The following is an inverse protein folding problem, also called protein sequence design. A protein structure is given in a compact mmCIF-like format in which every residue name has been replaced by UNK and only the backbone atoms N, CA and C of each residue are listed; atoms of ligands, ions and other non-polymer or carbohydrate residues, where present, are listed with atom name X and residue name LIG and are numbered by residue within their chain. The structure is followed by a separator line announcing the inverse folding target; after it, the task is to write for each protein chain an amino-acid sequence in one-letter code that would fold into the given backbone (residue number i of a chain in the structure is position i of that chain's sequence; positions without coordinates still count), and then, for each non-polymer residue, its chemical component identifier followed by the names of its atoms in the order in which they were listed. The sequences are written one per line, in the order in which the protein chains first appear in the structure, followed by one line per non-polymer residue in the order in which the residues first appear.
data_IF_768969547708
#
_entry.id   IF_768969547708
#
_cell.length_a   1.000
_cell.length_b   1.000
_cell.length_c   1.000
_cell.angle_alpha   90.00
_cell.angle_beta   90.00
_cell.angle_gamma   90.00
#
_symmetry.space_group_name_H-M   'P 1'
#
loop_
_entity.id
_entity.type
_entity.pdbx_description
1 polymer ?
#
# COMPACT_ATOMS: atom_id res chain seq x y z
N UNK A 1 10.79 14.96 -2.85
CA UNK A 1 10.23 13.90 -2.31
C UNK A 1 11.36 12.49 -2.58
N UNK A 2 11.44 11.96 -1.96
CA UNK A 2 12.65 10.60 -1.49
C UNK A 2 12.61 9.80 -2.77
N UNK A 3 13.05 9.66 -3.91
CA UNK A 3 13.57 8.76 -4.91
C UNK A 3 14.06 7.80 -4.39
N UNK A 4 13.77 6.17 -4.43
CA UNK A 4 14.55 5.52 -3.34
C UNK A 4 15.43 4.53 -4.38
N UNK A 5 15.10 4.52 -5.68
CA UNK A 5 15.70 3.98 -6.89
C UNK A 5 15.60 4.93 -8.27
N UNK A 6 16.88 4.98 -9.00
CA UNK A 6 16.85 5.47 -10.66
C UNK A 6 15.49 4.97 -11.19
N UNK A 7 14.28 5.91 -11.93
CA UNK A 7 13.23 5.10 -12.85
C UNK A 7 12.28 4.36 -11.24
N UNK A 8 12.18 4.58 -10.56
CA UNK A 8 11.54 4.36 -9.33
C UNK A 8 10.04 5.14 -9.55
N UNK A 9 9.23 5.08 -8.92
CA UNK A 9 7.88 5.90 -8.48
C UNK A 9 8.71 6.82 -7.12
N UNK A 10 8.38 7.73 -7.06
CA UNK A 10 8.67 8.86 -6.18
C UNK A 10 7.64 8.50 -5.25
N UNK A 11 7.74 8.50 -4.45
CA UNK A 11 7.15 8.28 -3.07
C UNK A 11 6.72 9.59 -2.24
N UNK A 12 5.54 10.08 -1.76
CA UNK A 12 5.17 11.49 -1.25
C UNK A 12 5.69 10.91 0.13
N UNK A 13 6.31 12.24 0.98
CA UNK A 13 6.00 12.15 2.75
C UNK A 13 5.51 12.04 3.00
N UNK A 14 4.32 12.56 2.52
CA UNK A 14 2.61 12.44 3.53
C UNK A 14 2.41 10.24 3.57
N UNK A 15 2.91 9.91 2.57
CA UNK A 15 2.55 8.73 2.31
C UNK A 15 3.28 7.58 3.51
N UNK A 16 4.97 8.15 3.91
CA UNK A 16 5.83 7.77 4.37
C UNK A 16 4.96 7.52 5.69
N UNK A 17 4.66 8.79 6.43
CA UNK A 17 4.15 9.61 7.35
C UNK A 17 3.13 8.31 7.36
N UNK A 18 2.09 8.50 6.95
CA UNK A 18 0.84 7.26 6.78
C UNK A 18 1.01 5.70 7.38
N UNK A 19 2.44 5.12 6.31
CA UNK A 19 2.83 4.22 6.71
C UNK A 19 3.57 4.16 7.96
N UNK A 20 4.28 4.83 8.69
CA UNK A 20 4.55 4.56 10.02
C UNK A 20 3.48 4.76 11.03
N UNK A 21 2.63 5.49 10.78
CA UNK A 21 1.46 5.79 11.91
C UNK A 21 0.40 4.67 11.57
N UNK A 22 0.75 3.52 10.79
CA UNK A 22 0.07 2.05 10.13
C UNK A 22 -1.31 3.31 9.59
N UNK A 23 -1.71 4.08 8.87
CA UNK A 23 -2.91 4.55 8.01
C UNK A 23 -2.59 4.58 6.69
N UNK A 24 -1.77 3.86 6.17
CA UNK A 24 -1.55 3.14 4.93
C UNK A 24 -1.71 1.80 5.03
N UNK A 25 -2.66 1.25 4.14
CA UNK A 25 -3.01 0.32 3.77
C UNK A 25 -2.57 -0.37 1.96
N UNK A 26 -1.77 -1.39 2.13
CA UNK A 26 -1.47 -1.31 0.64
C UNK A 26 -2.28 -2.78 0.28
N UNK A 27 -3.22 -2.68 -1.09
CA UNK A 27 -3.69 -3.18 -1.76
C UNK A 27 -2.96 -3.86 -3.05
N UNK A 28 -2.51 -4.88 -2.89
CA UNK A 28 -1.56 -6.27 -4.01
C UNK A 28 -2.37 -6.77 -4.98
N UNK A 29 -2.40 -6.13 -6.10
CA UNK A 29 -2.94 -6.99 -7.22
C UNK A 29 -1.55 -7.95 -8.16
N UNK A 30 -2.45 -8.91 -8.93
CA UNK A 30 -1.42 -9.92 -9.84
C UNK A 30 -0.06 -9.82 -10.15
N UNK A 31 0.19 -8.01 -10.22
CA UNK A 31 1.52 -7.72 -10.88
C UNK A 31 2.61 -7.96 -9.52
N UNK A 32 2.07 -8.09 -8.36
CA UNK A 32 3.20 -8.19 -7.23
C UNK A 32 3.88 -9.73 -7.31
N UNK A 33 2.99 -10.52 -7.86
CA UNK A 33 3.48 -12.06 -8.19
C UNK A 33 4.20 -12.00 -9.08
N UNK A 34 4.67 -11.63 -10.27
CA UNK A 34 5.39 -11.61 -11.38
C UNK A 34 6.99 -12.31 -11.14
N UNK A 35 7.46 -11.07 -9.53
CA UNK A 35 9.08 -11.77 -9.43
C UNK A 35 8.84 -12.76 -9.08
N UNK A 36 7.90 -13.56 -8.39
CA UNK A 36 7.96 -14.81 -7.92
C UNK A 36 7.52 -15.84 -9.20
N UNK A 37 7.87 -15.36 -10.43
CA UNK A 37 7.33 -16.16 -11.46
C UNK A 37 5.80 -16.83 -12.25
N UNK A 38 4.93 -16.10 -11.33
CA UNK A 38 3.42 -16.00 -11.71
C UNK A 38 3.62 -15.13 -13.02
N UNK A 39 2.32 -15.33 -13.81
CA UNK A 39 2.22 -15.11 -14.93
C UNK A 39 1.36 -13.57 -14.78
N UNK A 40 0.85 -12.42 -15.25
CA UNK A 40 0.21 -11.43 -15.32
C UNK A 40 -1.19 -12.14 -15.81
N UNK A 41 -2.50 -11.49 -15.83
CA UNK A 41 -3.31 -11.75 -15.79
C UNK A 41 -3.92 -11.92 -17.58
N UNK A 42 -3.12 -11.42 -18.32
CA UNK A 42 -3.53 -12.18 -19.79
C UNK A 42 -2.29 -13.12 -19.98
N UNK A 43 -1.57 -13.71 -19.69
CA UNK A 43 -0.24 -14.31 -19.01
C UNK A 43 -1.07 -16.00 -18.53
N UNK A 44 -2.09 -15.35 -17.48
CA UNK A 44 -2.86 -16.75 -16.96
C UNK A 44 -4.00 -17.00 -17.97
N UNK A 45 -4.72 -16.63 -18.39
CA UNK A 45 -5.40 -16.58 -19.50
C UNK A 45 -4.79 -17.68 -20.42
N UNK A 46 -3.44 -17.15 -21.30
CA UNK A 46 -2.99 -17.82 -22.10
C UNK A 46 -2.80 -19.08 -21.71
N UNK A 47 -2.03 -19.75 -20.63
CA UNK A 47 -1.64 -20.29 -19.87
C UNK A 47 -2.76 -21.47 -19.36
N UNK A 48 -4.09 -20.60 -19.13
CA UNK A 48 -5.56 -22.06 -18.43
C UNK A 48 -5.46 -22.28 -19.87
N UNK A 49 -5.46 -21.83 -21.69
CA UNK A 49 -5.78 -22.24 -22.50
C UNK A 49 -5.31 -23.73 -23.01
N UNK A 50 -3.69 -23.05 -22.83
CA UNK A 50 -2.89 -24.61 -23.20
C UNK A 50 -2.69 -25.37 -22.04
N UNK A 51 -3.44 -24.98 -20.77
CA UNK A 51 -3.63 -26.20 -19.70
C UNK A 51 -4.31 -27.26 -20.38
N UNK A 52 -5.74 -26.49 -20.31
CA UNK A 52 -6.86 -26.98 -20.68
C UNK A 52 -6.92 -27.88 -22.28
N UNK A 53 -6.22 -27.49 -23.08
CA UNK A 53 -5.79 -28.09 -24.58
C UNK A 53 -7.42 -27.33 -25.20
N UNK A 54 -7.68 -26.17 -24.97
CA UNK A 54 -8.62 -25.59 -25.83
C UNK A 54 -8.10 -24.30 -26.05
N UNK A 55 -9.25 -24.24 -27.26
CA UNK A 55 -8.96 -22.67 -27.91
C UNK A 55 -9.57 -21.70 -27.62
N UNK A 56 -9.77 -20.39 -27.82
CA UNK A 56 -10.68 -19.45 -27.83
C UNK A 56 -11.83 -19.57 -28.63
N UNK A 57 -12.87 -19.60 -28.29
CA UNK A 57 -14.09 -19.29 -29.40
C UNK A 57 -13.90 -17.48 -29.70
N UNK A 58 -14.55 -17.41 -30.96
CA UNK A 58 -14.92 -15.88 -31.61
C UNK A 58 -15.19 -14.89 -30.26
N UNK A 59 -16.29 -15.17 -29.32
CA UNK A 59 -16.70 -14.43 -28.43
C UNK A 59 -15.86 -14.04 -27.34
N UNK A 60 -14.67 -15.10 -26.98
CA UNK A 60 -13.69 -15.19 -25.79
C UNK A 60 -12.63 -14.29 -26.81
N UNK A 61 -12.06 -14.43 -27.74
CA UNK A 61 -11.09 -13.76 -28.71
C UNK A 61 -11.74 -12.22 -28.88
N UNK A 62 -12.57 -11.92 -28.74
CA UNK A 62 -12.87 -10.63 -28.33
C UNK A 62 -13.45 -9.65 -27.05
N UNK A 63 -13.65 -10.48 -26.48
CA UNK A 63 -13.37 -10.27 -24.52
C UNK A 63 -11.65 -9.99 -24.56
N UNK A 64 -11.58 -10.98 -25.13
CA UNK A 64 -9.67 -11.19 -24.34
C UNK A 64 -8.73 -9.97 -25.04
N UNK A 65 -9.19 -9.62 -26.73
CA UNK A 65 -8.58 -8.56 -26.85
C UNK A 65 -9.21 -7.14 -26.30
N UNK A 66 -10.02 -7.32 -25.90
CA UNK A 66 -11.08 -6.04 -25.00
C UNK A 66 -10.34 -6.04 -23.49
N UNK A 67 -9.37 -7.29 -23.50
CA UNK A 67 -9.06 -6.61 -21.73
C UNK A 67 -9.87 -6.84 -20.68
N UNK A 68 -10.98 -7.95 -20.81
CA UNK A 68 -12.28 -8.03 -20.35
C UNK A 68 -11.80 -9.75 -19.89
N UNK A 69 -10.89 -10.09 -19.19
CA UNK A 69 -10.33 -11.68 -18.51
C UNK A 69 -11.34 -11.93 -17.61
N UNK A 70 -12.06 -11.25 -16.74
CA UNK A 70 -13.22 -11.76 -16.18
C UNK A 70 -14.34 -12.37 -16.92
N UNK A 71 -14.57 -11.95 -17.96
CA UNK A 71 -16.03 -12.34 -18.92
C UNK A 71 -15.18 -14.02 -19.84
N UNK A 72 -13.82 -13.80 -20.02
CA UNK A 72 -13.19 -14.52 -20.78
C UNK A 72 -13.31 -16.00 -19.88
N UNK A 73 -13.03 -16.03 -18.76
CA UNK A 73 -13.30 -16.99 -17.74
C UNK A 73 -14.52 -17.41 -17.53
N UNK A 74 -15.25 -16.39 -17.44
CA UNK A 74 -16.73 -16.96 -17.06
C UNK A 74 -17.26 -17.89 -18.34
N UNK A 75 -16.92 -17.30 -19.53
CA UNK A 75 -17.44 -18.05 -20.83
C UNK A 75 -16.51 -19.54 -20.61
N UNK A 76 -15.25 -19.40 -20.68
CA UNK A 76 -14.17 -20.98 -20.52
C UNK A 76 -15.02 -22.11 -19.62
N UNK A 77 -15.38 -21.16 -18.17
CA UNK A 77 -16.05 -21.73 -17.09
C UNK A 77 -16.89 -22.74 -17.95
N UNK A 78 -18.16 -21.76 -18.30
CA UNK A 78 -19.43 -22.02 -18.84
C UNK A 78 -19.11 -23.31 -19.64
N UNK A 79 -18.20 -23.37 -20.70
CA UNK A 79 -18.48 -24.22 -21.88
C UNK A 79 -17.49 -25.05 -21.59
N UNK A 80 -16.27 -25.24 -20.96
CA UNK A 80 -15.09 -26.27 -20.81
C UNK A 80 -15.85 -27.69 -19.75
N UNK A 81 -15.43 -28.47 -20.96
CA UNK A 81 -15.53 -29.69 -20.16
C UNK A 81 -15.27 -30.31 -18.63
N UNK A 82 -16.51 -30.69 -17.19
CA UNK A 82 -15.64 -30.22 -15.95
C UNK A 82 -16.26 -28.81 -15.86
N UNK A 83 -16.81 -28.10 -16.62
CA UNK A 83 -16.93 -26.67 -16.07
C UNK A 83 -16.18 -25.83 -15.12
N UNK A 84 -16.56 -25.00 -14.35
CA UNK A 84 -16.23 -24.21 -13.60
C UNK A 84 -14.74 -25.12 -12.85
N UNK A 85 -15.14 -26.24 -12.09
CA UNK A 85 -13.76 -27.01 -11.56
C UNK A 85 -13.16 -27.28 -12.36
N UNK A 86 -13.18 -27.91 -13.51
CA UNK A 86 -11.99 -28.39 -14.32
C UNK A 86 -11.02 -26.92 -14.39
N UNK A 87 -11.42 -25.85 -15.06
CA UNK A 87 -10.72 -24.47 -14.89
C UNK A 87 -9.90 -23.85 -13.74
N UNK A 88 -10.77 -24.14 -12.47
CA UNK A 88 -10.05 -23.85 -11.56
C UNK A 88 -9.07 -25.31 -10.81
N UNK A 89 -9.15 -25.94 -10.92
CA UNK A 89 -8.24 -27.26 -10.74
C UNK A 89 -6.54 -26.55 -11.85
N UNK A 90 -6.76 -26.78 -13.30
CA UNK A 90 -5.84 -26.07 -13.84
C UNK A 90 -5.31 -24.63 -13.67
N UNK A 91 -6.23 -23.27 -13.05
CA UNK A 91 -5.74 -22.16 -12.34
C UNK A 91 -4.51 -23.12 -11.67
N UNK A 92 -5.50 -23.34 -10.57
CA UNK A 92 -4.43 -24.25 -9.11
C UNK A 92 -3.32 -25.03 -9.86
N UNK A 93 -3.01 -25.66 -11.12
CA UNK A 93 -1.88 -25.61 -11.76
C UNK A 93 -1.10 -24.80 -12.11
N UNK A 94 -1.16 -23.43 -12.74
CA UNK A 94 -1.09 -22.70 -13.60
C UNK A 94 0.03 -21.75 -12.53
N UNK A 95 -0.51 -21.63 -11.56
CA UNK A 95 -0.66 -20.94 -10.23
C UNK A 95 0.53 -20.95 -9.25
N UNK A 96 1.21 -22.06 -9.50
CA UNK A 96 2.74 -22.17 -8.98
C UNK A 96 3.91 -21.39 -8.67
N UNK A 97 3.90 -20.71 -7.93
CA UNK A 97 5.53 -20.11 -7.77
C UNK A 97 6.47 -21.01 -8.20
N UNK A 98 7.67 -20.27 -8.59
CA UNK A 98 9.18 -19.89 -8.93
C UNK A 98 9.95 -20.43 -7.95
N UNK A 99 9.68 -21.34 -6.79
CA UNK A 99 10.12 -20.88 -5.13
C UNK A 99 11.84 -20.79 -5.86
N UNK A 100 12.60 -21.35 -6.62
CA UNK A 100 13.78 -21.50 -6.89
C UNK A 100 14.25 -20.48 -7.47
N UNK A 101 13.48 -19.47 -7.92
CA UNK A 101 13.78 -18.45 -9.03
C UNK A 101 14.61 -17.33 -7.66
N UNK A 102 15.76 -16.44 -7.96
CA UNK A 102 16.50 -15.56 -7.02
C UNK A 102 15.24 -14.55 -7.18
N UNK A 103 15.13 -14.00 -5.55
CA UNK A 103 13.84 -12.90 -5.06
C UNK A 103 12.87 -13.19 -5.38
N UNK A 104 12.05 -14.60 -5.61
CA UNK A 104 10.96 -14.84 -5.89
C UNK A 104 9.87 -14.28 -4.37
N UNK A 105 10.23 -14.32 -3.74
CA UNK A 105 9.63 -13.62 -2.21
C UNK A 105 10.10 -12.36 -1.35
N UNK A 106 11.24 -11.51 -2.63
CA UNK A 106 11.21 -10.28 -1.81
C UNK A 106 10.70 -9.18 -1.96
N UNK A 107 10.12 -8.76 -2.64
CA UNK A 107 8.65 -7.87 -2.77
C UNK A 107 7.60 -7.80 -1.89
N UNK A 108 6.97 -9.79 -1.84
CA UNK A 108 6.21 -9.94 -0.74
C UNK A 108 6.67 -9.43 0.73
N UNK A 109 8.18 -9.86 1.11
CA UNK A 109 8.40 -9.78 2.18
C UNK A 109 8.48 -8.20 2.52
N UNK A 110 8.79 -7.24 1.35
CA UNK A 110 8.74 -5.89 1.60
C UNK A 110 8.13 -5.02 1.66
N UNK A 111 6.61 -5.77 0.87
CA UNK A 111 5.41 -5.05 1.58
C UNK A 111 4.76 -5.62 2.42
N UNK A 112 5.05 -6.84 3.26
CA UNK A 112 4.44 -6.93 4.92
C UNK A 112 5.40 -6.41 5.32
N UNK A 113 6.36 -6.15 5.26
CA UNK A 113 7.46 -5.56 6.70
C UNK A 113 7.21 -3.72 6.33
N UNK A 114 6.87 -3.37 5.42
CA UNK A 114 6.02 -1.79 5.04
C UNK A 114 4.42 -1.69 5.44
N UNK A 115 3.69 -2.80 5.68
CA UNK A 115 2.29 -2.76 5.56
C UNK A 115 2.36 -3.08 7.79
N UNK A 116 3.99 -3.44 8.32
CA UNK A 116 3.79 -3.40 9.48
C UNK A 116 4.07 -1.93 10.00
N UNK A 117 2.93 -1.51 11.07
CA UNK A 117 3.32 -0.63 11.87
C UNK A 117 4.48 -1.06 13.19
N UNK A 118 5.00 0.28 13.75
CA UNK A 118 6.05 0.30 14.96
C UNK A 118 5.24 -0.76 16.24
N UNK A 119 4.02 -0.54 16.25
CA UNK A 119 3.21 -1.94 17.06
C UNK A 119 3.55 -3.44 16.97
N UNK A 120 4.04 -3.00 15.28
CA UNK A 120 4.12 -4.98 15.28
C UNK A 120 2.36 -5.43 14.77
N UNK A 121 1.66 -4.23 14.11
CA UNK A 121 0.66 -4.40 13.51
C UNK A 121 0.54 -4.42 12.20
N UNK A 122 0.39 -5.45 11.36
CA UNK A 122 0.26 -5.81 9.79
C UNK A 122 -1.26 -5.08 9.41
N UNK A 123 -1.60 -4.56 8.46
CA UNK A 123 -2.74 -4.17 7.58
C UNK A 123 -2.21 -4.37 6.18
N UNK A 124 -2.69 -5.32 5.11
CA UNK A 124 -2.18 -6.10 4.33
C UNK A 124 -3.43 -6.48 3.50
N UNK A 125 -3.62 -5.81 2.28
CA UNK A 125 -4.70 -6.71 1.71
C UNK A 125 -4.20 -7.29 0.13
N UNK A 126 -4.98 -8.02 -0.20
CA UNK A 126 -4.43 -8.79 -1.68
C UNK A 126 -5.85 -9.02 -2.29
N UNK A 127 -5.44 -9.00 -3.48
CA UNK A 127 -6.53 -9.60 -4.57
C UNK A 127 -6.34 -10.74 -5.29
N UNK A 128 -4.86 -11.09 -4.90
CA UNK A 128 -4.13 -12.34 -5.37
C UNK A 128 -5.01 -13.29 -4.44
N UNK A 129 -5.08 -14.47 -5.49
CA UNK A 129 -5.09 -15.74 -4.67
C UNK A 129 -3.95 -17.20 -4.26
N UNK A 130 -2.84 -16.68 -4.34
CA UNK A 130 -1.89 -17.64 -4.65
C UNK A 130 -1.51 -17.25 -2.64
N UNK A 131 0.08 -18.11 -3.12
CA UNK A 131 0.10 -18.56 -1.73
C UNK A 131 1.52 -17.94 -1.68
N UNK A 132 2.51 -16.43 -2.35
CA UNK A 132 3.52 -16.58 -1.74
C UNK A 132 3.18 -15.41 -0.54
N UNK A 133 2.67 -14.54 -0.07
CA UNK A 133 2.34 -14.12 1.34
C UNK A 133 2.47 -15.09 2.08
N UNK A 134 1.48 -15.84 2.16
CA UNK A 134 1.07 -16.69 3.16
C UNK A 134 2.87 -18.08 3.02
N UNK A 135 3.51 -17.84 2.34
CA UNK A 135 4.78 -18.58 2.16
C UNK A 135 5.64 -18.17 3.14
N UNK A 136 6.00 -16.70 3.08
CA UNK A 136 6.74 -15.73 3.51
C UNK A 136 6.15 -15.71 4.83
N UNK A 137 5.40 -15.33 5.58
CA UNK A 137 4.64 -15.21 6.58
C UNK A 137 5.30 -16.35 7.22
N UNK A 138 5.05 -18.03 7.15
CA UNK A 138 5.56 -19.03 7.52
C UNK A 138 6.90 -19.03 7.28
N UNK A 139 7.69 -19.00 6.14
CA UNK A 139 8.99 -18.98 6.14
C UNK A 139 9.66 -18.23 7.27
N UNK A 140 9.24 -17.35 7.50
CA UNK A 140 10.32 -15.90 8.31
C UNK A 140 9.30 -15.53 9.87
N UNK A 141 8.51 -17.19 9.86
CA UNK A 141 7.69 -16.74 11.44
C UNK A 141 7.01 -15.90 12.03
N UNK A 142 6.33 -14.94 10.62
CA UNK A 142 5.45 -13.69 11.31
C UNK A 142 4.20 -14.19 11.95
N UNK A 143 3.63 -13.29 12.65
CA UNK A 143 2.85 -13.20 13.70
C UNK A 143 1.91 -12.46 12.98
N UNK A 144 1.47 -12.50 11.83
CA UNK A 144 0.74 -11.92 10.87
C UNK A 144 -0.72 -13.02 10.73
N UNK A 145 -1.97 -12.76 11.46
CA UNK A 145 -3.25 -13.69 10.99
C UNK A 145 -3.54 -13.53 9.43
N UNK A 146 -4.10 -14.51 8.53
CA UNK A 146 -4.73 -14.56 7.45
C UNK A 146 -6.29 -14.55 7.58
N UNK A 147 -7.01 -13.87 6.59
CA UNK A 147 -8.30 -13.10 6.83
C UNK A 147 -8.53 -13.52 5.48
N UNK A 148 -9.77 -14.38 4.98
CA UNK A 148 -10.23 -14.90 3.54
C UNK A 148 -11.38 -14.21 3.74
N UNK A 149 -11.84 -14.02 2.80
CA UNK A 149 -13.30 -13.49 2.04
C UNK A 149 -14.05 -15.25 2.03
N UNK A 150 -15.73 -14.70 2.15
CA UNK A 150 -16.40 -13.70 1.96
C UNK A 150 -16.27 -13.30 4.00
N UNK A 151 -15.38 -13.98 4.53
CA UNK A 151 -16.29 -13.51 6.16
C UNK A 151 -14.67 -12.84 6.89
N UNK A 152 -15.22 -11.60 6.73
CA UNK A 152 -13.74 -10.55 6.51
C UNK A 152 -14.31 -9.33 7.90
N UNK A 153 -13.85 -9.05 8.40
CA UNK A 153 -14.16 -7.88 9.43
C UNK A 153 -14.05 -6.45 8.47
N UNK A 154 -15.16 -5.97 9.13
CA UNK A 154 -15.19 -4.21 9.12
C UNK A 154 -13.70 -3.76 8.84
N UNK A 155 -12.95 -2.81 7.85
CA UNK A 155 -11.70 -2.29 8.15
C UNK A 155 -11.43 -1.24 8.77
N UNK A 156 -11.82 -1.02 9.95
CA UNK A 156 -11.41 0.00 10.79
C UNK A 156 -10.34 0.05 11.85
N UNK A 157 -9.54 0.65 12.35
CA UNK A 157 -8.17 0.91 12.81
C UNK A 157 -8.28 -0.17 13.97
N UNK A 158 -8.85 -0.15 14.95
CA UNK A 158 -9.59 -0.56 15.78
C UNK A 158 -10.01 -2.22 15.75
N UNK A 159 -10.35 -2.60 14.68
CA UNK A 159 -11.35 -4.07 14.37
C UNK A 159 -10.28 -5.09 13.62
N UNK A 160 -9.47 -4.51 12.98
CA UNK A 160 -8.79 -5.88 12.06
C UNK A 160 -7.06 -5.51 11.92
N UNK A 161 -6.33 -6.47 11.83
CA UNK A 161 -5.17 -6.58 11.51
C UNK A 161 -4.63 -7.78 10.49
N UNK A 162 -3.82 -7.82 9.95
CA UNK A 162 -3.41 -9.44 9.57
C UNK A 162 -3.46 -8.96 7.90
N UNK A 163 -2.94 -9.85 7.09
CA UNK A 163 -3.40 -9.79 5.89
C UNK A 163 -4.25 -10.49 5.19
N UNK A 164 -5.63 -10.11 4.77
CA UNK A 164 -6.78 -10.15 4.05
C UNK A 164 -6.66 -10.64 2.48
N UNK A 165 -7.58 -11.92 2.15
CA UNK A 165 -7.26 -12.75 0.81
C UNK A 165 -8.83 -11.97 0.63
N UNK A 166 -8.69 -11.07 -0.34
CA UNK A 166 -9.89 -10.38 -0.48
C UNK A 166 -10.77 -11.24 -1.93
N UNK A 167 -9.76 -11.69 -2.71
CA UNK A 167 -10.26 -12.49 -3.42
C UNK A 167 -10.26 -14.13 -3.71
N UNK A 168 -10.48 -14.08 -2.14
CA UNK A 168 -9.79 -15.46 -1.58
C UNK A 168 -8.85 -16.13 -1.85
N UNK A 169 -8.60 -17.26 -1.38
CA UNK A 169 -6.95 -17.92 -1.18
C UNK A 169 -7.25 -19.58 -1.79
N UNK A 170 -6.51 -19.36 -3.15
CA UNK A 170 -6.43 -20.83 -3.40
C UNK A 170 -6.05 -22.05 -3.03
N UNK A 171 -6.94 -22.93 -2.10
CA UNK A 171 -6.89 -23.48 -1.46
C UNK A 171 -7.04 -24.99 -2.09
N UNK A 172 -6.09 -26.21 -1.64
CA UNK A 172 -6.38 -27.60 -2.43
C UNK A 172 -7.07 -28.09 -2.15
N UNK A 173 -8.05 -27.72 -1.84
CA UNK A 173 -9.55 -28.65 -1.38
C UNK A 173 -10.15 -27.71 -2.72
N UNK A 174 -11.49 -29.04 -3.51
CA UNK A 174 -12.00 -28.46 -4.35
C UNK A 174 -13.20 -27.53 -4.25
N UNK A 175 -13.95 -27.48 -2.41
CA UNK A 175 -14.97 -27.05 -2.46
C UNK A 175 -14.69 -25.99 -2.03
N UNK A 176 -13.51 -25.18 -1.90
CA UNK A 176 -13.09 -24.05 -1.32
C UNK A 176 -12.92 -22.93 -3.08
N UNK A 177 -12.68 -23.71 -4.35
CA UNK A 177 -12.99 -23.27 -5.52
C UNK A 177 -13.86 -22.26 -5.72
N UNK A 178 -14.92 -22.48 -5.05
CA UNK A 178 -16.55 -21.53 -5.48
C UNK A 178 -15.96 -20.10 -4.34
N UNK A 179 -15.18 -20.13 -3.69
CA UNK A 179 -15.04 -19.05 -2.64
C UNK A 179 -13.98 -17.82 -3.82
N UNK A 180 -13.13 -18.54 -4.52
CA UNK A 180 -12.30 -17.40 -5.39
C UNK A 180 -13.42 -16.29 -6.18
N UNK A 181 -13.05 -15.28 -6.33
CA UNK A 181 -13.65 -14.28 -7.23
C UNK A 181 -12.76 -14.07 -7.60
N UNK A 182 -12.72 -14.39 -9.47
CA UNK A 182 -12.27 -14.96 -10.93
C UNK A 182 -12.78 -14.49 -12.23
N UNK A 183 -14.65 -14.88 -12.52
CA UNK A 183 -14.95 -14.40 -13.22
C UNK A 183 -16.17 -13.31 -13.19
N UNK A 184 -16.28 -13.27 -14.38
CA UNK A 184 -17.12 -11.63 -13.94
C UNK A 184 -18.57 -12.15 -13.43
N UNK A 185 -19.15 -13.60 -12.96
CA UNK A 185 -19.78 -14.00 -12.32
C UNK A 185 -19.40 -13.80 -10.66
N UNK A 186 -18.01 -14.11 -10.25
CA UNK A 186 -17.61 -13.93 -8.93
C UNK A 186 -17.92 -12.26 -8.88
N UNK A 187 -17.76 -11.72 -9.48
CA UNK A 187 -17.26 -10.22 -9.15
C UNK A 187 -18.72 -10.11 -9.38
N UNK A 188 -19.89 -10.06 -9.80
CA UNK A 188 -21.07 -9.86 -9.86
C UNK A 188 -21.71 -9.87 -7.99
N UNK A 189 -21.25 -11.64 -7.75
CA UNK A 189 -21.63 -12.10 -6.65
C UNK A 189 -20.82 -10.68 -4.99
N UNK A 190 -19.60 -10.69 -5.74
CA UNK A 190 -18.45 -9.93 -4.22
C UNK A 190 -18.89 -8.58 -4.10
N UNK A 191 -19.38 -8.28 -5.28
CA UNK A 191 -19.32 -6.59 -5.28
C UNK A 191 -20.98 -6.21 -5.62
N UNK A 192 -21.47 -6.80 -6.62
CA UNK A 192 -23.08 -6.34 -6.76
C UNK A 192 -24.31 -7.25 -5.65
N UNK A 193 -23.79 -8.51 -5.78
CA UNK A 193 -25.09 -9.28 -5.47
C UNK A 193 -24.60 -9.07 -3.46
N UNK A 194 -24.16 -9.85 -3.14
CA UNK A 194 -23.56 -10.28 -1.27
C UNK A 194 -22.87 -9.03 -1.08
N UNK A 195 -22.30 -7.98 -2.20
CA UNK A 195 -21.46 -6.98 -1.59
C UNK A 195 -20.12 -6.99 -0.65
N UNK A 196 -19.98 -8.28 0.20
CA UNK A 196 -18.74 -8.47 0.97
C UNK A 196 -17.51 -7.47 0.17
N UNK A 197 -17.27 -7.96 -1.07
CA UNK A 197 -15.99 -7.04 -1.09
C UNK A 197 -16.32 -5.58 -1.26
N UNK A 198 -17.06 -5.04 -1.98
CA UNK A 198 -17.95 -3.64 -2.17
C UNK A 198 -17.76 -3.05 -0.76
N UNK A 199 -18.67 -3.59 0.10
CA UNK A 199 -18.14 -3.05 1.83
C UNK A 199 -16.95 -2.93 2.32
N UNK A 200 -16.30 -4.21 2.49
CA UNK A 200 -14.77 -3.88 2.74
C UNK A 200 -14.20 -2.81 2.19
N UNK A 201 -14.06 -2.46 0.93
CA UNK A 201 -13.01 -2.20 0.23
C UNK A 201 -13.72 -0.68 0.47
N UNK A 202 -15.07 0.03 0.68
CA UNK A 202 -15.50 1.28 0.80
C UNK A 202 -14.86 1.55 2.31
N UNK A 203 -14.87 0.62 3.32
CA UNK A 203 -15.37 1.27 4.39
C UNK A 203 -13.30 1.43 4.53
N UNK A 204 -12.41 0.37 3.66
CA UNK A 204 -11.47 0.34 3.91
C UNK A 204 -10.78 2.19 3.34
N UNK A 205 -11.24 2.44 2.52
CA UNK A 205 -10.94 3.51 2.03
C UNK A 205 -11.66 5.15 2.86
N UNK A 206 -12.83 5.06 3.43
CA UNK A 206 -13.24 5.73 4.50
C UNK A 206 -11.98 6.30 5.77
N UNK A 207 -11.29 5.22 5.87
CA UNK A 207 -10.76 4.86 7.34
C UNK A 207 -9.01 5.07 6.68
N UNK A 208 -8.54 4.71 5.93
CA UNK A 208 -7.66 4.25 5.25
C UNK A 208 -6.73 5.04 4.04
N UNK A 209 -5.33 5.62 4.24
CA UNK A 209 -4.77 5.57 2.74
C UNK A 209 -4.47 4.71 1.93
N UNK A 210 -5.22 4.22 1.10
CA UNK A 210 -4.90 2.81 0.30
C UNK A 210 -3.84 3.08 -0.52
N UNK A 211 -3.02 2.06 -0.95
CA UNK A 211 -2.01 2.06 -1.94
C UNK A 211 -2.28 1.12 -2.91
N UNK A 212 -2.69 1.10 -3.95
CA UNK A 212 -2.69 0.09 -5.12
C UNK A 212 -1.32 -0.05 -5.85
N UNK A 213 -1.03 -1.34 -5.95
CA UNK A 213 0.15 -2.15 -6.42
C UNK A 213 0.18 -3.10 -7.30
N UNK A 214 0.31 -2.81 -8.32
CA UNK A 214 0.35 -4.02 -9.59
C UNK A 214 -0.83 -4.75 -10.38
N UNK A 215 -1.70 -3.54 -10.44
CA UNK A 215 -2.75 -3.09 -10.91
C UNK A 215 -2.77 -2.65 -12.69
N UNK A 216 -3.56 -3.00 -13.42
CA UNK A 216 -3.53 -2.16 -14.74
C UNK A 216 -4.96 -1.57 -14.93
N UNK A 217 -5.08 0.10 -15.82
CA UNK A 217 -5.91 0.54 -15.51
C UNK A 217 -7.47 -0.40 -15.83
N UNK A 218 -6.96 -1.29 -16.80
CA UNK A 218 -8.64 -2.03 -17.07
C UNK A 218 -8.22 -3.36 -16.16
N UNK A 219 -7.70 -3.41 -15.55
CA UNK A 219 -8.17 -4.60 -14.52
C UNK A 219 -9.69 -4.52 -14.12
N UNK A 220 -10.20 -5.46 -14.11
CA UNK A 220 -11.89 -6.13 -13.36
C UNK A 220 -11.93 -5.09 -12.24
N UNK A 221 -11.04 -5.91 -11.35
CA UNK A 221 -11.70 -5.25 -9.70
C UNK A 221 -11.78 -3.89 -10.01
N UNK A 222 -10.90 -3.00 -10.73
CA UNK A 222 -10.74 -1.38 -10.04
C UNK A 222 -11.80 -1.37 -11.10
N UNK A 223 -12.12 -1.32 -11.96
CA UNK A 223 -13.89 -1.78 -12.72
C UNK A 223 -15.15 -1.88 -11.63
N UNK A 224 -14.95 -2.84 -11.01
CA UNK A 224 -15.96 -3.24 -10.17
C UNK A 224 -16.17 -2.31 -8.97
N UNK A 225 -15.03 -2.22 -8.28
CA UNK A 225 -15.02 -1.30 -7.36
C UNK A 225 -15.27 0.08 -7.49
N UNK A 226 -15.26 0.65 -8.43
CA UNK A 226 -15.32 1.94 -8.89
C UNK A 226 -16.85 2.26 -9.71
N UNK A 227 -17.41 1.31 -9.80
CA UNK A 227 -19.21 1.19 -9.72
C UNK A 227 -19.74 1.29 -8.31
N UNK A 228 -19.15 0.57 -7.60
CA UNK A 228 -19.41 -0.05 -6.01
C UNK A 228 -20.05 1.05 -5.37
N UNK A 229 -18.40 1.98 -5.60
CA UNK A 229 -18.02 2.87 -4.55
C UNK A 229 -19.26 4.58 -5.47
N UNK A 230 -19.58 4.30 -6.51
CA UNK A 230 -20.38 5.24 -7.32
C UNK A 230 -21.64 5.15 -6.68
N UNK A 231 -21.99 3.56 -6.51
CA UNK A 231 -23.34 3.55 -5.84
C UNK A 231 -23.97 3.57 -4.31
N UNK A 232 -22.53 3.79 -3.76
CA UNK A 232 -22.55 4.27 -2.11
C UNK A 232 -22.66 5.70 -1.77
N UNK A 233 -22.82 6.35 -3.03
CA UNK A 233 -23.03 8.15 -2.98
C UNK A 233 -21.69 8.44 -2.19
N UNK A 234 -20.58 7.54 -2.05
CA UNK A 234 -19.30 8.29 -1.10
C UNK A 234 -18.95 9.75 -1.57
N UNK A 235 -18.56 10.59 -1.17
CA UNK A 235 -18.09 11.94 -1.51
C UNK A 235 -16.92 11.67 -2.34
N UNK A 236 -17.29 12.32 -3.29
CA UNK A 236 -15.84 12.74 -3.83
C UNK A 236 -14.20 12.73 -3.32
N UNK A 237 -14.81 13.66 -2.00
CA UNK A 237 -13.27 13.93 -0.64
C UNK A 237 -12.94 13.04 -0.62
N UNK A 238 -13.71 11.39 -0.11
CA UNK A 238 -13.51 10.67 0.41
C UNK A 238 -12.59 9.39 -0.03
N UNK A 239 -12.17 9.77 -1.67
CA UNK A 239 -11.65 9.12 -2.41
C UNK A 239 -10.00 9.77 -2.53
N UNK A 240 -9.85 10.71 -2.06
CA UNK A 240 -9.01 11.66 -1.88
C UNK A 240 -7.73 10.42 -1.13
N UNK A 241 -7.85 9.24 -0.57
CA UNK A 241 -6.64 8.36 -0.19
C UNK A 241 -6.76 7.02 -0.89
N UNK A 242 -6.54 7.22 -2.18
CA UNK A 242 -6.51 6.33 -3.19
C UNK A 242 -5.52 6.34 -4.11
N UNK A 243 -4.37 5.76 -3.84
CA UNK A 243 -2.61 5.72 -4.32
C UNK A 243 -2.69 4.44 -5.24
N UNK A 244 -1.96 4.83 -6.47
CA UNK A 244 -1.67 3.99 -7.25
C UNK A 244 -0.42 3.95 -7.72
N UNK A 245 0.54 2.56 -7.55
CA UNK A 245 1.67 2.48 -8.55
C UNK A 245 1.86 2.61 -9.86
N UNK A 246 1.82 3.46 -10.75
CA UNK A 246 1.34 3.07 -12.07
C UNK A 246 2.90 3.33 -12.66
N UNK A 247 3.05 2.25 -14.11
CA UNK A 247 3.71 2.52 -14.63
C UNK A 247 3.42 3.30 -16.34
N UNK A 248 4.22 3.81 -17.36
CA UNK A 248 3.65 5.03 -17.87
C UNK A 248 4.89 4.64 -19.44
N UNK A 249 4.78 4.55 -20.39
CA UNK A 249 5.54 4.44 -21.53
C UNK A 249 6.21 5.52 -21.83
N UNK A 250 7.35 5.93 -22.36
CA UNK A 250 7.91 7.11 -23.12
C UNK A 250 6.87 7.86 -24.25
N UNK A 251 6.60 8.96 -23.53
CA UNK A 251 5.55 10.26 -24.70
C UNK A 251 4.05 9.82 -24.04
N UNK A 252 3.37 8.75 -22.80
CA UNK A 252 2.44 8.62 -22.77
C UNK A 252 1.81 9.00 -21.34
N UNK A 253 3.11 9.44 -20.84
CA UNK A 253 2.94 10.33 -19.40
C UNK A 253 1.72 10.92 -18.52
N UNK A 254 1.29 11.69 -19.36
CA UNK A 254 0.46 12.58 -19.11
C UNK A 254 -0.88 12.20 -18.83
N UNK A 255 -1.12 11.22 -20.41
CA UNK A 255 -2.49 10.44 -20.69
C UNK A 255 -2.50 9.56 -19.55
N UNK A 256 -1.45 9.06 -19.18
CA UNK A 256 -1.66 7.57 -18.00
C UNK A 256 -2.19 8.16 -17.06
N UNK A 257 -1.59 9.64 -15.86
CA UNK A 257 -1.75 10.64 -15.22
C UNK A 257 -3.48 10.90 -15.08
N UNK A 258 -3.58 11.41 -16.67
CA UNK A 258 -5.47 11.99 -16.62
C UNK A 258 -6.32 10.21 -16.58
N UNK A 259 -5.40 9.13 -16.91
CA UNK A 259 -6.89 8.04 -16.82
C UNK A 259 -6.66 7.67 -15.91
N UNK A 260 -5.48 7.83 -14.84
CA UNK A 260 -6.05 6.96 -13.49
C UNK A 260 -6.69 8.54 -12.09
N UNK A 261 -6.39 9.31 -12.66
CA UNK A 261 -6.88 10.91 -12.15
C UNK A 261 -8.62 10.81 -12.64
N UNK A 262 -9.40 10.70 -13.70
CA UNK A 262 -10.26 10.44 -13.94
C UNK A 262 -11.29 9.58 -13.26
N UNK A 263 -10.29 8.22 -12.81
CA UNK A 263 -11.09 7.45 -12.20
C UNK A 263 -10.90 7.52 -10.60
N UNK A 264 -10.53 8.65 -10.57
CA UNK A 264 -10.11 8.63 -8.95
C UNK A 264 -8.69 8.11 -8.10
N UNK A 265 -8.27 7.40 -8.80
CA UNK A 265 -6.78 7.45 -7.94
C UNK A 265 -5.72 8.98 -8.24
N UNK A 266 -5.05 8.64 -7.14
CA UNK A 266 -3.94 9.60 -7.35
C UNK A 266 -2.38 8.68 -7.82
N UNK A 267 -2.15 8.76 -8.96
CA UNK A 267 -1.31 8.03 -9.36
C UNK A 267 0.38 8.50 -9.24
N UNK A 268 1.15 7.30 -9.13
CA UNK A 268 2.60 7.63 -8.11
C UNK A 268 3.19 6.77 -9.74
N UNK A 269 4.08 7.57 -10.94
CA UNK A 269 4.06 7.53 -11.67
C UNK A 269 5.80 6.71 -12.13
N UNK A 270 6.00 6.08 -12.93
CA UNK A 270 7.12 5.44 -13.45
C UNK A 270 7.23 5.07 -14.68
N UNK A 271 8.67 5.10 -15.27
CA UNK A 271 8.65 4.53 -16.12
C UNK A 271 8.62 3.30 -16.43
N UNK A 272 8.67 2.96 -17.73
CA UNK A 272 8.67 1.73 -18.06
C UNK A 272 8.89 1.20 -19.85
N UNK A 273 10.72 1.03 -19.02
CA UNK A 273 11.84 1.55 -20.53
C UNK A 273 11.23 -0.02 -21.22
N UNK A 274 11.64 0.63 -22.78
CA UNK A 274 11.80 -0.26 -24.24
C UNK A 274 12.75 -1.80 -23.53
N UNK A 275 12.73 -2.83 -23.59
CA UNK A 275 13.48 -3.79 -22.90
C UNK A 275 13.30 -4.40 -21.47
N UNK A 276 14.43 -4.96 -21.16
CA UNK A 276 14.37 -6.05 -20.04
C UNK A 276 13.47 -6.65 -19.09
N UNK A 277 13.79 -6.94 -17.90
CA UNK A 277 12.58 -7.15 -16.73
C UNK A 277 11.99 -6.19 -16.41
N UNK A 278 10.49 -6.13 -16.75
CA UNK A 278 9.15 -5.05 -17.03
C UNK A 278 9.02 -5.05 -15.20
N UNK A 279 9.43 -3.83 -14.98
CA UNK A 279 8.78 -3.08 -13.29
C UNK A 279 9.61 -3.33 -12.06
N UNK A 280 10.80 -3.55 -13.04
CA UNK A 280 12.14 -3.78 -11.75
C UNK A 280 12.56 -2.66 -11.05
N UNK A 281 11.85 -1.31 -11.37
CA UNK A 281 12.44 -0.14 -10.89
C UNK A 281 10.99 0.17 -9.58
N UNK A 282 10.19 -0.54 -10.11
CA UNK A 282 8.54 -0.64 -9.11
C UNK A 282 9.15 -1.71 -7.86
N UNK A 283 9.70 -2.64 -7.93
CA UNK A 283 10.21 -3.67 -7.18
C UNK A 283 11.50 -2.86 -6.67
N UNK A 284 12.32 -2.95 -6.78
CA UNK A 284 13.32 -1.94 -6.47
C UNK A 284 12.98 -0.87 -5.39
N UNK A 285 12.21 0.08 -5.56
CA UNK A 285 11.62 0.99 -4.89
C UNK A 285 10.67 -0.09 -3.76
N UNK A 286 10.33 -0.74 -3.96
CA UNK A 286 9.78 -1.07 -2.78
C UNK A 286 10.51 -2.38 -1.76
N UNK A 287 11.51 -2.28 -2.27
CA UNK A 287 12.56 -3.52 -1.34
C UNK A 287 13.66 -2.37 -0.60
N UNK A 288 13.79 -1.40 -1.34
CA UNK A 288 14.25 -0.02 -0.90
C UNK A 288 13.87 0.92 0.02
N UNK A 289 12.39 1.20 -0.33
CA UNK A 289 11.54 1.55 0.81
C UNK A 289 11.14 0.83 2.03
N UNK A 290 11.51 -0.58 2.00
CA UNK A 290 10.93 -1.42 3.08
C UNK A 290 12.74 -1.35 3.86
N UNK A 291 13.49 -1.65 3.22
CA UNK A 291 14.67 -1.51 3.71
C UNK A 291 15.36 -0.12 4.50
N UNK A 292 14.96 1.15 3.84
CA UNK A 292 14.91 2.67 4.60
C UNK A 292 13.77 3.06 5.82
N UNK A 293 12.86 1.91 5.85
CA UNK A 293 11.99 1.89 6.99
C UNK A 293 12.11 1.75 8.14
N UNK A 294 13.21 -0.36 7.89
CA UNK A 294 13.82 -1.21 9.03
C UNK A 294 14.92 -0.49 9.63
N UNK A 295 15.64 0.09 8.56
CA UNK A 295 16.83 1.04 8.85
C UNK A 295 16.10 2.54 9.55
N UNK A 296 15.23 2.66 8.97
CA UNK A 296 14.35 4.17 9.60
C UNK A 296 13.78 4.11 10.76
N UNK A 297 14.08 2.83 11.70
CA UNK A 297 12.81 3.51 12.83
C UNK A 297 14.25 3.45 14.03
N UNK A 298 15.78 2.75 12.78
CA UNK A 298 16.84 2.95 14.14
C UNK A 298 17.57 4.33 13.74
N UNK A 299 17.44 4.90 12.78
CA UNK A 299 17.96 6.07 11.85
C UNK A 299 17.18 7.29 12.62
N UNK A 300 15.86 7.21 13.04
CA UNK A 300 15.61 8.85 13.02
C UNK A 300 16.23 9.69 14.45
N UNK A 301 17.01 8.94 15.22
CA UNK A 301 18.03 9.62 16.09
C UNK A 301 19.19 10.27 15.48
N UNK A 302 19.66 9.18 14.07
CA UNK A 302 20.86 9.73 12.95
C UNK A 302 20.35 11.38 12.02
N UNK A 303 19.26 10.86 11.57
CA UNK A 303 18.21 12.19 11.07
C UNK A 303 18.49 13.21 12.43
N UNK A 304 18.16 13.12 13.37
CA UNK A 304 18.21 14.27 13.97
C UNK A 304 19.85 15.06 13.93
N UNK A 305 20.53 13.67 14.07
CA UNK A 305 22.12 13.76 14.57
C UNK A 305 23.21 14.72 13.62
N UNK A 306 21.83 13.86 12.38
CA UNK A 306 22.89 14.41 11.00
C UNK A 306 22.55 15.83 10.58
N UNK A 307 21.02 16.07 10.45
CA UNK A 307 20.36 17.09 9.90
C UNK A 307 20.02 18.22 11.45
N UNK A 308 19.67 18.31 12.79
CA UNK A 308 18.94 18.82 13.19
C UNK A 308 21.17 20.16 13.84
N UNK A 309 21.66 20.03 14.04
CA UNK A 309 22.54 20.15 13.83
C UNK A 309 22.84 21.93 13.29
N UNK A 310 22.63 21.80 12.20
CA UNK A 310 22.53 22.80 11.06
C UNK A 310 21.21 23.71 11.49
N UNK A 311 21.25 24.90 11.08
CA UNK A 311 20.08 25.51 10.93
C UNK A 311 19.29 25.48 9.75
N UNK A 312 18.27 25.19 9.95
CA UNK A 312 17.17 25.01 8.71
C UNK A 312 17.19 25.88 7.58
N UNK A 313 17.76 25.70 6.29
CA UNK A 313 18.15 26.57 5.38
C UNK A 313 17.02 26.52 4.79
N UNK A 314 16.35 28.03 4.15
CA UNK A 314 14.90 27.48 3.39
C UNK A 314 15.71 27.28 2.20
N UNK A 315 14.62 26.33 0.97
CA UNK A 315 14.88 26.00 -0.43
C UNK A 315 16.09 25.78 -0.55
N UNK A 316 16.99 24.72 -0.78
CA UNK A 316 16.85 24.55 -2.44
C UNK A 316 15.80 23.05 -2.16
N UNK A 317 15.63 22.53 -3.57
CA UNK A 317 14.68 21.50 -3.99
C UNK A 317 15.22 19.79 -3.84
N UNK A 318 16.64 20.25 -3.80
CA UNK A 318 17.73 18.93 -3.27
C UNK A 318 17.77 18.43 -1.60
N UNK A 319 17.61 19.50 -0.77
CA UNK A 319 17.78 19.19 0.71
C UNK A 319 15.74 19.06 1.70
N UNK A 320 15.75 18.43 1.39
CA UNK A 320 14.58 18.22 2.24
C UNK A 320 14.93 18.07 3.94
N UNK A 321 16.12 18.27 4.37
CA UNK A 321 16.63 18.10 5.42
C UNK A 321 14.96 18.67 6.82
N UNK A 322 14.56 19.91 6.45
CA UNK A 322 13.41 20.36 7.52
C UNK A 322 12.58 19.54 7.94
N UNK A 323 12.21 18.89 6.73
CA UNK A 323 10.79 17.74 6.38
C UNK A 323 11.04 16.66 7.54
N UNK A 324 12.68 16.21 7.02
CA UNK A 324 13.49 14.98 7.68
C UNK A 324 13.58 14.45 9.28
N UNK A 325 13.67 16.31 9.62
CA UNK A 325 13.72 16.41 11.46
C UNK A 325 12.42 16.78 11.58
N UNK A 326 11.65 17.18 10.95
CA UNK A 326 9.98 17.72 11.78
C UNK A 326 9.36 16.25 11.62
N UNK A 327 9.91 15.36 10.75
CA UNK A 327 9.25 13.83 10.67
C UNK A 327 9.74 13.04 11.70
N UNK A 328 10.83 13.32 12.11
CA UNK A 328 12.25 12.39 12.99
C UNK A 328 11.27 12.64 14.50
N UNK A 329 11.17 14.14 14.62
CA UNK A 329 10.55 14.07 16.00
C UNK A 329 9.40 14.19 16.00
N UNK A 330 8.82 13.30 15.49
CA UNK A 330 6.84 12.41 15.68
C UNK A 330 7.39 11.51 16.44
N UNK A 331 8.76 10.87 16.12
CA UNK A 331 9.59 9.76 17.52
C UNK A 331 9.82 10.06 18.96
N UNK A 332 9.23 9.73 19.83
CA UNK A 332 9.52 10.31 21.29
C UNK A 332 10.85 9.92 21.76
N UNK A 333 11.58 8.84 21.15
CA UNK A 333 13.25 9.10 21.79
C UNK A 333 14.24 9.91 20.44
N UNK A 334 13.42 10.20 19.53
CA UNK A 334 14.49 11.21 18.40
C UNK A 334 13.61 12.45 19.10
N UNK A 335 12.58 12.94 19.29
CA UNK A 335 12.75 14.04 20.12
C UNK A 335 13.05 13.78 21.31
N UNK A 336 13.19 13.00 22.38
CA UNK A 336 14.02 13.32 23.28
C UNK A 336 15.88 13.30 22.68
N UNK A 337 16.15 12.68 21.85
CA UNK A 337 17.48 12.91 21.57
C UNK A 337 18.01 14.38 20.91
N UNK A 338 16.92 14.85 20.16
CA UNK A 338 16.79 16.40 19.61
C UNK A 338 17.24 17.04 21.02
N UNK A 339 16.11 17.11 21.79
CA UNK A 339 16.50 17.90 22.72
C UNK A 339 17.66 17.69 23.77
N UNK A 340 18.22 16.96 23.56
CA UNK A 340 19.59 16.56 23.88
C UNK A 340 20.86 16.65 23.59
N UNK A 341 20.71 17.22 22.16
CA UNK A 341 21.91 17.65 21.42
C UNK A 341 22.93 18.43 21.71
N UNK A 342 24.05 18.11 21.79
CA UNK A 342 25.50 19.08 22.27
C UNK A 342 26.11 18.83 20.91
N UNK A 343 26.47 20.35 20.34
CA UNK A 343 25.48 21.33 20.61
C UNK A 343 24.23 21.39 20.00
N UNK A 344 23.22 22.36 21.18
CA UNK A 344 22.40 22.32 21.09
C UNK A 344 21.60 22.74 19.66
N UNK A 345 20.68 22.20 19.06
CA UNK A 345 20.32 22.87 17.77
C UNK A 345 19.58 24.21 17.68
N UNK A 346 20.15 25.26 16.74
CA UNK A 346 20.46 26.57 16.00
C UNK A 346 18.29 26.47 16.72
N UNK A 347 18.88 27.93 16.97
CA UNK A 347 17.06 29.01 17.15
C UNK A 347 15.91 28.40 16.39
N UNK A 348 16.83 28.88 14.69
CA UNK A 348 16.22 28.49 13.56
C UNK A 348 15.10 27.54 13.59
N UNK A 349 15.36 26.64 14.25
CA UNK A 349 14.57 25.83 14.29
C UNK A 349 13.06 25.85 14.83
N UNK A 350 12.91 26.91 15.97
CA UNK A 350 11.89 27.32 16.22
C UNK A 350 10.63 27.85 15.29
N UNK A 351 10.68 28.39 14.16
CA UNK A 351 10.19 28.77 13.50
C UNK A 351 9.30 27.73 12.35
N UNK A 352 10.39 26.24 12.04
CA UNK A 352 9.80 25.76 11.39
C UNK A 352 8.56 24.61 12.81
N UNK A 353 9.89 24.29 13.74
CA UNK A 353 8.79 23.67 14.63
C UNK A 353 7.11 24.17 15.11
N UNK A 354 7.29 25.90 15.51
CA UNK A 354 6.32 25.74 15.81
C UNK A 354 5.11 26.07 14.32
N UNK A 355 5.46 26.04 13.44
CA UNK A 355 4.29 26.09 12.43
C UNK A 355 4.05 24.42 11.96
N UNK A 356 4.97 23.51 12.52
CA UNK A 356 4.37 22.09 12.41
C UNK A 356 3.13 21.92 13.60
N UNK A 357 3.78 22.47 14.63
CA UNK A 357 2.83 22.38 16.26
C UNK A 357 1.43 22.85 15.88
N UNK A 358 1.50 23.84 15.18
CA UNK A 358 -0.03 24.79 15.18
C UNK A 358 -0.64 24.34 13.96
N UNK A 359 -0.74 23.50 13.04
CA UNK A 359 -1.93 22.59 11.95
C UNK A 359 -3.11 23.32 12.51
N UNK A 360 -3.91 24.20 12.19
CA UNK A 360 -5.50 24.55 12.48
C UNK A 360 -5.79 23.95 13.25
N UNK A 361 -6.34 22.83 13.49
CA UNK A 361 -7.09 21.82 14.17
C UNK A 361 -6.95 22.27 15.43
N UNK A 362 -5.66 22.78 16.43
CA UNK A 362 -5.39 22.84 17.44
C UNK A 362 -5.61 24.79 18.32
N UNK A 363 -6.02 25.18 17.55
CA UNK A 363 -6.64 26.33 17.45
C UNK A 363 -8.00 26.05 18.81
N UNK A 364 -8.04 26.28 20.26
CA UNK A 364 -9.46 26.24 21.22
C UNK A 364 -10.56 27.25 20.30
N UNK A 365 -11.58 26.75 19.99
CA UNK A 365 -12.54 27.36 19.68
C UNK A 365 -13.54 27.07 21.32
N UNK A 366 -13.86 28.25 21.52
CA UNK A 366 -14.66 28.49 23.17
C UNK A 366 -16.03 27.19 23.05
N UNK A 367 -15.58 26.30 24.07
CA UNK A 367 -16.71 25.58 24.41
C UNK A 367 -16.21 24.45 25.56
N UNK A 368 -16.82 24.74 26.68
CA UNK A 368 -16.60 24.25 27.80
C UNK A 368 -16.50 22.65 27.68
N UNK A 369 -15.54 21.62 27.93
CA UNK A 369 -15.64 20.40 28.29
C UNK A 369 -15.49 19.49 27.04
N UNK A 370 -14.35 18.72 26.70
CA UNK A 370 -14.08 17.25 26.52
C UNK A 370 -12.80 17.28 27.06
N UNK A 371 -12.27 15.81 27.31
CA UNK A 371 -10.70 15.44 27.53
C UNK A 371 -10.20 14.92 26.74
N UNK A 372 -9.52 15.69 26.33
CA UNK A 372 -8.19 15.34 25.62
C UNK A 372 -7.09 16.06 25.90
N UNK A 373 -6.03 15.79 26.82
CA UNK A 373 -4.90 15.94 27.30
C UNK A 373 -3.76 14.72 27.49
N UNK A 374 -3.63 14.24 26.42
CA UNK A 374 -2.21 13.02 26.63
C UNK A 374 -1.06 13.28 25.66
N UNK A 375 -1.23 13.99 24.39
CA UNK A 375 0.02 14.35 23.55
C UNK A 375 0.66 15.50 23.68
N UNK A 376 0.07 16.32 24.26
CA UNK A 376 1.15 16.94 24.81
C UNK A 376 1.92 17.44 25.87
N UNK A 377 2.00 16.44 26.61
CA UNK A 377 2.94 16.59 27.83
C UNK A 377 3.89 16.24 27.99
N UNK A 378 5.02 15.30 26.70
CA UNK A 378 5.79 15.29 26.42
C UNK A 378 6.59 15.94 25.89
N UNK A 379 6.30 17.14 25.44
CA UNK A 379 6.97 17.96 24.54
C UNK A 379 7.33 19.03 25.57
N UNK A 380 6.26 18.96 26.30
CA UNK A 380 6.20 20.60 27.40
C UNK A 380 7.19 20.40 28.35
N UNK A 381 7.68 19.00 28.66
CA UNK A 381 8.10 18.89 30.15
C UNK A 381 9.79 18.82 29.61
N UNK A 382 10.20 18.64 28.85
CA UNK A 382 11.82 19.15 28.33
C UNK A 382 12.11 20.50 28.09
N UNK A 383 10.85 21.39 28.21
CA UNK A 383 11.98 22.50 28.27
C UNK A 383 11.78 23.96 29.67
N UNK A 384 11.71 22.29 30.65
CA UNK A 384 12.17 23.44 31.71
C UNK A 384 13.62 23.93 32.23
N UNK A 385 13.44 25.38 31.78
CA UNK A 385 14.97 26.11 31.99
C UNK A 385 15.31 25.81 33.42
N UNK A 386 16.79 25.63 33.57
CA UNK A 386 17.38 25.64 35.09
C UNK A 386 17.93 27.17 35.68
N UNK A 387 17.05 27.38 36.58
CA UNK A 387 16.88 28.77 37.39
C UNK A 387 18.69 29.02 37.15
N UNK A 388 18.75 30.27 37.19
CA UNK A 388 20.04 30.90 37.00
C UNK A 388 20.41 31.54 38.72
N UNK A 389 21.72 31.74 38.72
CA UNK A 389 22.59 31.62 40.01
C UNK A 389 22.18 33.03 40.43
N UNK A 390 21.55 32.98 41.91
CA UNK A 390 21.39 34.92 42.41
C UNK A 390 23.27 35.04 42.39
N UNK A 391 23.09 36.13 41.83
CA UNK A 391 24.27 36.95 41.90
C UNK A 391 23.91 37.49 43.13
N UNK A 392 25.05 37.93 44.27
CA UNK A 392 24.80 38.75 45.79
C UNK A 392 26.42 39.96 45.23
N UNK A 393 25.86 41.17 45.80
CA UNK A 393 26.72 42.37 45.73
C UNK A 393 27.07 42.11 47.02
N UNK A 394 27.99 42.63 47.22
CA UNK A 394 29.09 43.13 48.30
C UNK A 394 28.36 43.68 49.20
#
# INVERSE_FOLDING_TARGET
MPVFVTDGPDIPEHLLQAQEEGRLVFFCGPGVAVPAGLPDTRGLINKLYRTLDTTRTPVEQQAFRNRQFDAVLELLERRHPGQRHAVREALAAVLKPRWRKRGATDTHRALLQLATDREGTTRLVTSNVDHVFRRVIARDKLAVPELVAPQLPLPRPDRWHGLVYLHGLLEQQETQFNRLVLSSGDFGLAYLGERWAARFVSELLRHFTVCFIGYELHDPLLRYLMDALAADEAPAAQRSGAWVLASYREGTRERVELEWQSRGFAPLLYPLPRGRRRHEALYGTLQAWAASYRDGVRSRRMVIAQHAVAPPLTASRADHAVGRVLWALGDGEAARHFADLNPVPPLAWLEPLSAALFEARDLPGRGPGSRLTTRVRSVSACCTVPRRPRWVPG
#
